data_IF_518283484793
#
_entry.id   IF_518283484793
#
_cell.length_a   1.000
_cell.length_b   1.000
_cell.length_c   1.000
_cell.angle_alpha   90.00
_cell.angle_beta   90.00
_cell.angle_gamma   90.00
#
_symmetry.space_group_name_H-M   'P 1'
#
loop_
_entity.id
_entity.type
_entity.pdbx_description
1 polymer ?
#
# COMPACT_ATOMS: atom_id res chain seq x y z
N UNK A 1 -10.19 19.38 -19.25
CA UNK A 1 -10.21 18.13 -19.32
C UNK A 1 -10.40 17.28 -18.15
N UNK A 2 -11.07 16.83 -17.52
CA UNK A 2 -11.30 15.79 -16.42
C UNK A 2 -9.96 15.36 -15.43
N UNK A 3 -9.49 15.96 -14.10
CA UNK A 3 -8.78 15.11 -13.85
C UNK A 3 -8.35 13.95 -13.13
N UNK A 4 -7.73 13.19 -13.83
CA UNK A 4 -7.48 11.90 -12.93
C UNK A 4 -6.87 12.00 -11.34
N UNK A 5 -7.51 11.55 -10.23
CA UNK A 5 -7.05 11.20 -8.88
C UNK A 5 -6.67 9.55 -8.57
N UNK A 6 -5.63 9.87 -8.56
CA UNK A 6 -4.97 8.06 -8.07
C UNK A 6 -4.91 8.29 -6.62
N UNK A 7 -5.63 7.05 -6.03
CA UNK A 7 -5.46 6.81 -4.55
C UNK A 7 -4.76 5.43 -4.11
N UNK A 8 -3.90 5.94 -3.40
CA UNK A 8 -3.20 4.41 -2.67
C UNK A 8 -3.10 4.51 -1.26
N UNK A 9 -2.57 3.34 -0.73
CA UNK A 9 -2.15 3.15 0.24
C UNK A 9 -1.05 3.40 1.13
N UNK A 10 -0.73 3.93 2.63
CA UNK A 10 0.33 4.16 2.79
C UNK A 10 1.79 3.13 2.48
N UNK A 11 2.74 3.30 2.81
CA UNK A 11 3.61 2.29 2.90
C UNK A 11 3.95 2.23 4.52
N UNK A 12 4.12 0.83 5.28
CA UNK A 12 4.88 0.23 6.43
C UNK A 12 6.37 1.04 6.60
N UNK A 13 7.13 1.10 5.55
CA UNK A 13 8.10 1.65 5.57
C UNK A 13 8.55 3.12 5.37
N UNK A 14 8.87 3.80 6.18
CA UNK A 14 8.83 5.31 6.59
C UNK A 14 10.13 5.59 6.53
N UNK A 15 10.69 7.26 6.33
CA UNK A 15 11.68 8.04 6.81
C UNK A 15 11.56 8.71 7.73
N UNK A 16 12.42 8.83 8.81
CA UNK A 16 11.84 10.28 9.71
C UNK A 16 12.88 11.23 9.83
N UNK A 17 14.10 10.94 9.11
CA UNK A 17 14.29 12.41 8.77
C UNK A 17 15.08 12.80 10.08
N UNK A 18 15.31 12.04 11.08
CA UNK A 18 15.74 12.33 12.11
C UNK A 18 14.71 12.74 13.30
N UNK A 19 13.45 13.19 12.75
CA UNK A 19 12.60 13.60 13.76
C UNK A 19 11.86 12.20 14.60
N UNK A 20 11.36 12.73 15.90
CA UNK A 20 10.69 11.90 16.52
C UNK A 20 9.59 10.80 16.00
N UNK A 21 9.10 9.49 15.75
CA UNK A 21 8.17 9.13 15.53
C UNK A 21 6.92 8.61 16.42
N UNK A 22 5.71 9.14 15.50
CA UNK A 22 4.58 8.61 16.52
C UNK A 22 4.36 7.24 16.29
N UNK A 23 4.54 6.60 16.90
CA UNK A 23 4.21 5.44 17.19
C UNK A 23 2.69 4.44 17.79
N UNK A 24 2.22 4.20 17.34
CA UNK A 24 0.48 3.48 17.60
C UNK A 24 1.09 2.27 18.49
N UNK A 25 1.89 1.73 18.11
CA UNK A 25 2.31 0.46 19.35
C UNK A 25 2.53 1.13 20.93
N UNK A 26 3.08 1.55 20.90
CA UNK A 26 3.15 2.72 22.39
C UNK A 26 1.63 3.16 22.97
N UNK A 27 0.45 3.77 22.26
CA UNK A 27 -0.55 4.03 22.07
C UNK A 27 -1.56 2.71 22.35
N UNK A 28 -1.51 1.82 21.95
CA UNK A 28 -2.21 0.51 21.77
C UNK A 28 -1.82 0.03 23.32
N UNK A 29 -0.45 -0.33 23.44
CA UNK A 29 -0.38 -0.49 24.88
C UNK A 29 -0.79 -0.19 25.95
N UNK A 30 -0.96 1.29 26.00
CA UNK A 30 -1.59 2.27 27.26
C UNK A 30 -2.93 2.06 27.31
N UNK A 31 -3.72 2.38 26.00
CA UNK A 31 -4.97 2.51 26.16
C UNK A 31 -5.88 1.49 25.16
N UNK A 32 -6.17 0.77 25.90
CA UNK A 32 -7.31 -0.35 25.78
C UNK A 32 -8.65 -0.36 25.69
N UNK A 33 -8.97 0.83 25.34
CA UNK A 33 -10.61 1.03 24.93
C UNK A 33 -10.63 1.81 23.59
N UNK A 34 -11.32 1.45 22.10
CA UNK A 34 -11.71 2.09 21.11
C UNK A 34 -11.79 3.37 21.45
N UNK A 35 -12.30 4.23 22.42
CA UNK A 35 -12.46 5.25 22.16
C UNK A 35 -11.38 6.28 22.91
N UNK A 36 -10.65 5.55 24.06
CA UNK A 36 -9.51 5.85 24.68
C UNK A 36 -8.43 6.09 23.65
N UNK A 37 -8.44 5.16 22.97
CA UNK A 37 -7.25 4.94 21.72
C UNK A 37 -6.97 6.40 21.02
N UNK A 38 -8.44 6.49 19.91
CA UNK A 38 -8.53 7.16 19.22
C UNK A 38 -7.79 8.81 19.61
N UNK A 39 -9.02 8.80 20.68
CA UNK A 39 -8.70 10.32 21.70
C UNK A 39 -6.80 10.50 21.71
N UNK A 40 -6.20 9.31 22.28
CA UNK A 40 -5.14 9.84 22.47
C UNK A 40 -4.32 9.60 21.56
N UNK A 41 -4.50 8.85 20.40
CA UNK A 41 -3.82 8.97 18.85
C UNK A 41 -3.75 10.62 18.28
N UNK A 42 -5.16 10.95 18.56
CA UNK A 42 -5.40 12.72 17.66
C UNK A 42 -4.66 13.63 18.75
N UNK A 43 -4.72 13.66 19.82
CA UNK A 43 -4.08 14.33 20.86
C UNK A 43 -2.59 14.43 20.06
N UNK A 44 -2.02 13.25 20.51
CA UNK A 44 -0.81 12.98 20.46
C UNK A 44 0.18 13.94 18.27
N UNK A 45 -1.04 13.68 17.58
CA UNK A 45 -0.71 14.16 16.56
C UNK A 45 -0.97 15.42 16.36
N UNK A 46 -1.92 16.01 16.78
CA UNK A 46 -2.12 17.56 17.09
C UNK A 46 -0.89 18.37 18.05
N UNK A 47 -0.26 17.55 18.69
CA UNK A 47 0.71 18.11 19.58
C UNK A 47 1.93 17.79 19.04
N UNK A 48 2.19 16.82 17.93
CA UNK A 48 3.38 16.74 17.22
C UNK A 48 3.64 17.52 16.40
N UNK A 49 2.29 18.05 15.67
CA UNK A 49 2.35 18.74 14.51
C UNK A 49 2.45 20.33 15.05
N UNK A 50 2.30 20.56 16.18
CA UNK A 50 2.76 21.88 16.50
C UNK A 50 4.40 22.30 17.35
N UNK A 51 4.69 21.36 16.87
CA UNK A 51 6.37 20.93 17.10
C UNK A 51 6.96 21.34 15.50
N UNK A 52 5.91 21.60 14.63
CA UNK A 52 7.00 21.98 12.94
C UNK A 52 7.95 20.92 12.58
N UNK A 53 8.01 20.03 13.16
CA UNK A 53 8.79 19.22 12.95
C UNK A 53 8.16 17.76 12.23
N UNK A 54 7.66 18.56 10.61
CA UNK A 54 7.28 17.86 9.54
C UNK A 54 7.81 17.33 8.92
N UNK A 55 7.33 16.26 8.00
CA UNK A 55 8.10 15.35 6.63
C UNK A 55 7.11 15.68 5.37
N UNK A 56 7.46 16.03 3.86
CA UNK A 56 6.20 16.02 2.87
C UNK A 56 6.09 14.80 2.76
N UNK A 57 5.10 14.58 2.47
CA UNK A 57 4.43 13.66 2.04
C UNK A 57 5.21 12.09 0.90
N UNK A 58 5.66 13.02 -0.22
CA UNK A 58 6.23 12.69 -1.10
C UNK A 58 7.81 11.74 -0.94
N UNK A 59 8.67 13.11 0.31
CA UNK A 59 10.16 11.94 1.22
C UNK A 59 9.58 11.57 2.62
N UNK A 60 8.34 11.14 2.79
CA UNK A 60 7.73 10.11 3.86
C UNK A 60 7.84 8.96 3.89
N UNK A 61 7.14 8.14 2.87
CA UNK A 61 7.13 6.93 2.11
C UNK A 61 8.04 6.34 1.04
N UNK A 62 8.27 5.22 2.08
CA UNK A 62 9.76 4.34 0.66
C UNK A 62 8.66 3.05 0.73
N UNK A 63 9.94 2.49 -0.30
CA UNK A 63 10.01 1.53 -1.14
C UNK A 63 9.03 1.47 -1.93
N UNK A 64 9.06 0.40 -2.89
CA UNK A 64 9.21 -0.04 -4.52
C UNK A 64 7.54 0.01 -4.73
N UNK A 65 6.43 0.01 -3.95
CA UNK A 65 5.12 0.76 -3.62
C UNK A 65 5.19 1.95 -4.28
N UNK A 66 6.04 2.87 -3.13
CA UNK A 66 5.46 4.32 -2.91
C UNK A 66 5.90 5.00 -4.13
N UNK A 67 7.58 4.23 -4.69
CA UNK A 67 8.60 4.50 -5.80
C UNK A 67 7.31 4.55 -7.07
N UNK A 68 6.93 3.62 -7.25
CA UNK A 68 5.99 3.00 -8.35
C UNK A 68 4.78 4.30 -8.12
N UNK A 69 3.90 4.58 -7.42
CA UNK A 69 3.00 5.99 -7.10
C UNK A 69 3.41 6.63 -7.99
N UNK A 70 5.11 7.50 -7.19
CA UNK A 70 5.99 9.02 -7.67
C UNK A 70 5.79 8.80 -8.79
N UNK A 71 6.35 7.24 -9.26
CA UNK A 71 6.53 7.53 -11.18
C UNK A 71 5.29 7.51 -12.02
N UNK A 72 4.58 7.34 -11.61
CA UNK A 72 3.21 7.73 -11.99
C UNK A 72 2.66 9.25 -11.81
N UNK A 73 2.89 9.67 -10.89
CA UNK A 73 2.70 11.15 -10.47
C UNK A 73 3.88 12.41 -11.54
N UNK A 74 4.87 11.91 -11.35
CA UNK A 74 5.83 12.31 -11.95
C UNK A 74 5.62 12.14 -13.90
N UNK A 75 4.95 11.26 -14.52
CA UNK A 75 4.91 10.90 -15.67
C UNK A 75 3.43 11.62 -16.22
N UNK A 76 2.21 11.63 -15.33
CA UNK A 76 1.07 11.66 -15.61
C UNK A 76 0.75 13.15 -14.89
N UNK A 77 -0.29 13.82 -15.46
CA UNK A 77 -1.29 14.90 -15.08
C UNK A 77 -2.19 14.57 -14.17
N UNK A 78 -1.98 13.58 -13.04
CA UNK A 78 -2.87 13.26 -12.22
C UNK A 78 -2.60 14.23 -10.74
N UNK A 79 -3.41 14.01 -9.57
CA UNK A 79 -3.13 14.19 -8.37
C UNK A 79 -3.48 12.83 -7.36
N UNK A 80 -2.10 13.08 -6.58
CA UNK A 80 -2.05 12.10 -5.87
C UNK A 80 -2.27 11.96 -4.23
N UNK A 81 -3.02 11.07 -3.85
CA UNK A 81 -3.96 11.11 -2.74
C UNK A 81 -3.21 9.67 -2.29
N UNK A 82 -3.08 9.55 -0.55
CA UNK A 82 -3.24 8.33 0.41
C UNK A 82 -4.09 7.91 1.36
N UNK A 83 -3.87 6.80 1.48
CA UNK A 83 -5.19 6.49 2.57
C UNK A 83 -4.08 6.17 3.49
N UNK A 84 -3.81 6.97 4.36
CA UNK A 84 -2.96 6.92 5.76
C UNK A 84 -3.88 6.61 6.78
N UNK A 85 -3.29 5.21 7.35
CA UNK A 85 -4.17 4.64 9.18
C UNK A 85 -3.75 5.26 9.84
N UNK A 86 -2.69 6.45 9.73
CA UNK A 86 -2.38 7.96 11.00
C UNK A 86 -2.97 9.04 10.91
N UNK A 87 -3.35 9.53 9.72
CA UNK A 87 -4.08 10.50 9.33
C UNK A 87 -4.90 10.78 8.27
N UNK A 88 -5.48 9.72 8.16
CA UNK A 88 -7.04 9.51 7.27
C UNK A 88 -6.81 9.96 5.69
N UNK A 89 -7.19 10.34 5.05
CA UNK A 89 -6.91 10.91 3.36
C UNK A 89 -5.78 12.08 3.42
N UNK A 90 -4.56 11.45 3.09
CA UNK A 90 -3.45 13.06 2.62
C UNK A 90 -3.34 13.18 0.84
N UNK A 91 -2.90 14.32 0.82
CA UNK A 91 -2.60 14.35 -0.48
C UNK A 91 -0.88 14.55 -0.60
N UNK A 92 -0.52 14.13 -1.86
CA UNK A 92 0.91 14.80 -2.20
C UNK A 92 1.34 16.46 -2.17
N UNK A 93 2.34 16.70 -1.12
CA UNK A 93 2.75 18.29 -0.68
C UNK A 93 2.29 18.16 0.80
N UNK A 94 1.52 17.01 1.31
CA UNK A 94 1.14 17.64 2.59
C UNK A 94 2.30 17.31 3.35
N UNK A 95 2.52 18.46 4.46
CA UNK A 95 3.86 18.04 5.71
C UNK A 95 3.24 17.47 6.63
N UNK A 96 3.44 16.26 7.38
CA UNK A 96 3.25 15.82 8.49
C UNK A 96 4.46 15.16 9.47
N UNK A 97 3.65 15.02 10.14
CA UNK A 97 4.58 13.89 11.58
C UNK A 97 5.10 12.75 11.15
N UNK A 98 6.69 12.04 10.86
CA UNK A 98 6.56 11.11 10.65
C UNK A 98 5.98 9.90 11.92
N UNK A 99 4.93 8.82 11.44
CA UNK A 99 4.34 7.95 12.44
C UNK A 99 4.36 6.57 11.67
N UNK A 100 4.12 5.65 12.65
CA UNK A 100 3.37 4.22 12.58
C UNK A 100 2.22 3.59 12.70
N UNK A 101 1.85 3.52 12.07
CA UNK A 101 0.50 2.59 12.13
C UNK A 101 0.21 2.27 10.96
N UNK A 102 -0.64 1.08 11.10
CA UNK A 102 -1.35 0.45 9.81
C UNK A 102 -2.70 -0.26 10.09
N UNK A 103 -3.47 -0.98 9.17
CA UNK A 103 -4.36 -1.41 9.06
C UNK A 103 -4.49 -2.77 8.59
N UNK A 104 -3.05 -2.89 8.37
CA UNK A 104 -3.01 -4.81 7.94
C UNK A 104 -2.72 -5.43 9.91
N UNK A 105 -3.18 -6.65 9.93
CA UNK A 105 -3.38 -7.05 10.86
C UNK A 105 -1.55 -7.95 11.18
N UNK A 106 -1.54 -8.09 12.59
CA UNK A 106 -0.15 -8.95 13.41
C UNK A 106 0.85 -8.28 12.87
N UNK A 107 0.78 -6.55 13.08
CA UNK A 107 2.27 -5.99 13.20
C UNK A 107 1.98 -5.43 14.71
N UNK A 108 2.62 -4.83 15.64
CA UNK A 108 2.94 -3.81 16.54
C UNK A 108 1.89 -2.50 16.08
N UNK A 109 2.46 -2.32 15.13
CA UNK A 109 1.46 -0.92 14.58
C UNK A 109 0.38 -1.20 14.13
N UNK A 110 -0.21 -2.50 14.58
CA UNK A 110 -1.28 -2.38 13.74
C UNK A 110 -2.82 -1.47 14.60
N UNK A 111 -3.45 -1.12 14.05
CA UNK A 111 -4.77 -0.59 14.61
C UNK A 111 -5.69 -2.18 15.58
N UNK A 112 -5.95 -1.87 16.78
CA UNK A 112 -6.24 -2.97 16.82
C UNK A 112 -7.82 -3.49 16.94
N UNK A 113 -8.20 -4.75 16.72
CA UNK A 113 -9.47 -5.30 15.96
C UNK A 113 -11.05 -5.03 17.35
N UNK A 114 -10.39 -4.56 18.40
CA UNK A 114 -11.41 -4.43 19.62
C UNK A 114 -12.85 -5.46 19.52
N UNK A 115 -12.31 -6.77 19.39
CA UNK A 115 -13.58 -7.64 18.92
C UNK A 115 -14.52 -7.99 20.10
N UNK A 116 -14.08 -7.93 21.44
CA UNK A 116 -15.66 -7.40 21.83
C UNK A 116 -16.16 -6.72 21.81
N UNK A 117 -16.19 -5.54 21.44
CA UNK A 117 -16.96 -4.80 21.20
C UNK A 117 -17.24 -3.99 19.73
N UNK A 118 -16.57 -4.98 18.53
CA UNK A 118 -16.76 -4.91 17.30
C UNK A 118 -16.72 -5.89 16.40
N UNK A 119 -17.45 -6.06 15.94
CA UNK A 119 -17.62 -7.34 15.07
C UNK A 119 -16.31 -7.39 14.08
N UNK A 120 -15.63 -8.20 14.39
CA UNK A 120 -14.04 -8.63 13.17
C UNK A 120 -13.15 -6.88 13.13
N UNK A 121 -13.15 -6.85 11.61
CA UNK A 121 -12.67 -5.26 11.58
C UNK A 121 -13.28 -3.84 11.22
N UNK A 122 -14.61 -4.34 12.20
CA UNK A 122 -15.67 -2.68 11.98
C UNK A 122 -14.58 -1.76 12.86
N UNK A 123 -14.28 -1.69 13.56
CA UNK A 123 -13.30 -0.50 14.41
C UNK A 123 -12.48 -0.03 13.51
N UNK A 124 -11.66 -0.47 12.37
CA UNK A 124 -10.90 -0.30 11.37
C UNK A 124 -12.08 0.88 10.69
N UNK A 125 -13.60 1.15 10.60
CA UNK A 125 -14.14 1.79 10.04
C UNK A 125 -14.57 3.25 10.69
N UNK A 126 -14.60 2.90 11.78
CA UNK A 126 -14.95 4.06 13.01
C UNK A 126 -13.10 4.64 13.44
N UNK A 127 -12.34 4.43 13.42
CA UNK A 127 -10.74 4.73 12.90
C UNK A 127 -10.32 5.90 12.32
N UNK A 128 -11.33 4.95 10.51
CA UNK A 128 -10.99 6.23 9.58
C UNK A 128 -11.78 6.95 9.79
N UNK A 129 -13.31 6.86 10.11
CA UNK A 129 -14.44 8.09 10.13
C UNK A 129 -13.53 9.22 11.69
N UNK A 130 -13.08 8.64 12.75
CA UNK A 130 -12.74 9.82 13.33
C UNK A 130 -11.22 10.33 13.46
N UNK A 131 -10.19 9.79 12.23
CA UNK A 131 -9.30 10.37 11.47
C UNK A 131 -9.54 11.43 10.75
N UNK A 132 -10.07 11.60 10.55
CA UNK A 132 -11.14 12.61 9.10
C UNK A 132 -11.72 13.34 9.60
N UNK A 133 -12.90 13.15 10.81
CA UNK A 133 -13.47 14.28 11.79
C UNK A 133 -12.31 14.90 12.24
N UNK A 134 -11.30 15.04 13.01
CA UNK A 134 -10.13 15.44 13.67
C UNK A 134 -8.85 15.58 13.19
N UNK A 135 -9.58 15.61 11.89
CA UNK A 135 -7.95 15.84 10.65
C UNK A 135 -7.56 17.45 10.66
N UNK A 136 -6.15 17.53 11.05
CA UNK A 136 -5.62 18.84 11.05
C UNK A 136 -5.71 19.42 10.27
N UNK A 137 -5.88 18.68 8.71
CA UNK A 137 -5.55 19.30 7.46
C UNK A 137 -6.97 19.81 6.50
N UNK A 138 -8.47 19.54 7.20
CA UNK A 138 -9.04 20.16 6.73
C UNK A 138 -9.67 21.84 6.05
N UNK A 139 -8.73 22.29 6.44
CA UNK A 139 -8.83 23.64 5.92
C UNK A 139 -8.11 24.08 4.54
N UNK A 140 -7.21 22.81 4.33
CA UNK A 140 -5.98 22.77 3.02
C UNK A 140 -7.16 22.35 1.81
N UNK A 141 -7.24 21.06 2.18
CA UNK A 141 -7.79 20.30 1.00
C UNK A 141 -9.20 18.89 1.86
N UNK A 142 -9.52 18.49 0.94
CA UNK A 142 -10.91 17.53 1.09
C UNK A 142 -9.72 16.28 1.74
N UNK A 143 -10.30 15.40 3.71
CA UNK A 143 -9.78 14.77 4.43
C UNK A 143 -10.17 13.48 4.69
N UNK A 144 -11.16 13.12 3.75
CA UNK A 144 -11.85 12.17 3.49
C UNK A 144 -12.12 11.37 2.05
N UNK A 145 -12.29 10.39 1.45
CA UNK A 145 -12.89 9.72 0.34
C UNK A 145 -14.31 10.44 -0.29
N UNK A 146 -15.33 10.65 0.61
CA UNK A 146 -16.91 11.42 0.14
C UNK A 146 -16.44 12.64 0.13
N UNK A 147 -15.48 13.52 1.37
CA UNK A 147 -15.55 15.01 0.71
C UNK A 147 -14.70 15.46 -0.73
N UNK A 148 -13.37 14.36 -1.43
CA UNK A 148 -12.59 14.50 -2.28
C UNK A 148 -13.73 14.00 -3.27
N UNK A 149 -14.53 13.50 -3.04
CA UNK A 149 -16.01 12.68 -4.10
C UNK A 149 -16.71 13.79 -4.72
N UNK A 150 -17.30 14.35 -3.59
CA UNK A 150 -18.51 15.83 -3.26
C UNK A 150 -16.99 16.71 -4.18
N UNK A 151 -16.37 17.16 -3.92
CA UNK A 151 -15.47 17.93 -4.00
C UNK A 151 -15.06 17.76 -5.66
N UNK A 152 -14.91 16.82 -6.32
CA UNK A 152 -14.29 16.55 -7.47
C UNK A 152 -15.25 15.42 -8.33
N UNK A 153 -16.99 15.44 -7.74
CA UNK A 153 -17.89 14.79 -8.43
C UNK A 153 -17.90 14.64 -10.24
N UNK A 154 -16.96 15.73 -10.96
CA UNK A 154 -16.54 15.13 -12.48
C UNK A 154 -15.37 14.41 -12.76
N UNK A 155 -14.27 14.70 -11.58
CA UNK A 155 -13.47 13.85 -12.08
C UNK A 155 -13.44 11.97 -12.14
N UNK A 156 -11.97 11.50 -12.34
CA UNK A 156 -11.73 10.19 -12.38
C UNK A 156 -11.46 9.42 -10.94
N UNK A 157 -11.34 8.65 -10.62
CA UNK A 157 -10.68 8.12 -9.82
C UNK A 157 -10.18 6.57 -10.01
N UNK A 158 -9.11 6.41 -9.37
CA UNK A 158 -8.50 5.28 -9.54
C UNK A 158 -8.07 4.82 -8.25
N UNK A 159 -8.50 3.91 -7.16
CA UNK A 159 -7.93 3.53 -5.71
C UNK A 159 -7.26 2.29 -5.78
N UNK A 160 -5.91 1.67 -5.19
CA UNK A 160 -5.33 1.32 -5.62
C UNK A 160 -4.57 0.86 -4.24
N UNK A 161 -5.88 -0.41 -3.17
CA UNK A 161 -5.05 -0.47 -1.79
C UNK A 161 -5.53 -2.01 -1.48
N UNK A 162 -4.85 -2.53 -0.27
CA UNK A 162 -5.03 -3.78 0.38
C UNK A 162 -6.52 -3.95 0.75
N UNK A 163 -6.81 -5.66 0.60
CA UNK A 163 -8.29 -5.57 1.16
C UNK A 163 -8.25 -4.76 2.49
N UNK A 164 -7.71 -4.96 3.35
CA UNK A 164 -7.85 -3.96 4.83
C UNK A 164 -8.01 -2.34 4.60
N UNK A 165 -7.51 -1.50 4.14
CA UNK A 165 -7.28 -0.42 3.76
C UNK A 165 -8.46 -0.02 3.37
N UNK A 166 -8.99 -1.05 2.09
CA UNK A 166 -10.42 -0.83 1.67
C UNK A 166 -11.46 -1.03 2.50
N UNK A 167 -11.08 -2.23 3.55
CA UNK A 167 -12.74 -2.35 4.65
C UNK A 167 -12.32 -1.41 5.88
N UNK A 168 -11.11 -0.42 6.07
CA UNK A 168 -10.89 0.29 6.48
C UNK A 168 -11.90 1.96 6.32
N UNK A 169 -11.86 2.12 4.40
CA UNK A 169 -12.62 2.95 3.94
C UNK A 169 -13.79 2.99 3.36
N UNK A 170 -14.17 1.50 3.71
CA UNK A 170 -15.17 1.14 3.27
C UNK A 170 -17.05 1.91 3.65
N UNK A 171 -17.18 2.67 4.36
CA UNK A 171 -18.17 3.70 4.82
C UNK A 171 -18.08 5.08 3.92
N UNK A 172 -17.26 5.12 4.14
CA UNK A 172 -16.62 6.83 3.43
C UNK A 172 -16.44 6.63 2.12
N UNK A 173 -16.36 5.36 2.00
CA UNK A 173 -15.87 5.12 -0.10
C UNK A 173 -17.39 4.89 -0.45
N UNK A 174 -17.91 4.11 0.17
CA UNK A 174 -19.58 4.11 -0.19
C UNK A 174 -20.56 5.18 -0.30
N UNK A 175 -20.03 6.06 0.62
CA UNK A 175 -20.44 7.72 0.73
C UNK A 175 -20.02 8.42 -0.29
N UNK A 176 -18.75 8.36 -1.06
CA UNK A 176 -18.20 9.08 -1.69
C UNK A 176 -18.66 9.21 -3.25
N UNK A 177 -18.85 7.52 -3.42
CA UNK A 177 -19.60 6.84 -4.46
C UNK A 177 -21.27 7.51 -5.05
N UNK A 178 -21.73 7.87 -3.97
CA UNK A 178 -23.10 8.44 -4.00
C UNK A 178 -22.84 10.07 -4.51
N UNK A 179 -22.19 10.51 -4.48
CA UNK A 179 -21.51 11.89 -5.16
C UNK A 179 -21.25 11.68 -6.64
N UNK A 180 -20.85 10.67 -7.03
CA UNK A 180 -20.42 10.81 -8.50
C UNK A 180 -21.59 10.85 -9.36
N UNK A 181 -21.04 11.63 -10.42
CA UNK A 181 -22.40 11.24 -11.58
C UNK A 181 -22.95 10.37 -12.38
N UNK A 182 -21.29 9.34 -12.25
CA UNK A 182 -21.41 8.08 -13.38
C UNK A 182 -20.46 7.48 -13.16
N UNK A 183 -20.64 6.27 -11.70
CA UNK A 183 -19.85 5.83 -10.98
C UNK A 183 -18.97 4.42 -12.04
N UNK A 184 -19.45 4.11 -12.77
CA UNK A 184 -18.77 3.24 -13.92
C UNK A 184 -18.45 3.68 -14.77
N UNK A 185 -18.32 5.22 -15.39
CA UNK A 185 -17.42 5.90 -16.23
C UNK A 185 -16.10 6.53 -14.94
N UNK A 186 -16.33 6.57 -13.80
CA UNK A 186 -15.66 7.73 -12.96
C UNK A 186 -14.91 6.56 -11.69
N UNK A 187 -15.00 5.55 -11.86
CA UNK A 187 -14.07 4.83 -10.68
C UNK A 187 -13.66 3.58 -11.45
N UNK A 188 -12.53 3.13 -11.04
CA UNK A 188 -11.65 1.65 -10.74
C UNK A 188 -11.11 1.76 -9.39
N UNK A 189 -11.50 0.47 -8.77
CA UNK A 189 -10.54 0.22 -7.98
C UNK A 189 -10.29 -1.31 -7.79
N UNK A 190 -8.43 -1.05 -7.34
CA UNK A 190 -7.94 -2.17 -7.11
C UNK A 190 -7.63 -3.13 -5.81
N UNK A 191 -7.62 -3.73 -5.94
CA UNK A 191 -7.27 -4.47 -4.75
C UNK A 191 -6.47 -6.50 -4.68
N UNK A 192 -6.82 -6.76 -3.77
CA UNK A 192 -6.53 -8.61 -4.06
C UNK A 192 -7.61 -9.22 -3.26
N UNK A 193 -8.66 -8.56 -3.23
CA UNK A 193 -10.18 -9.74 -2.73
C UNK A 193 -11.52 -8.87 -3.28
N UNK A 194 -12.10 -9.71 -3.62
CA UNK A 194 -13.35 -9.21 -4.13
C UNK A 194 -14.13 -9.57 -2.64
N UNK A 195 -14.25 -9.91 -1.73
CA UNK A 195 -14.80 -10.33 -0.41
C UNK A 195 -15.65 -9.40 -0.01
N UNK A 196 -15.71 -8.49 -0.42
CA UNK A 196 -16.59 -7.32 0.32
C UNK A 196 -17.55 -6.35 -0.50
N UNK A 197 -17.27 -6.39 -2.00
CA UNK A 197 -17.49 -5.02 -2.27
C UNK A 197 -18.73 -5.70 -3.58
N UNK A 198 -19.58 -4.61 -3.17
CA UNK A 198 -20.83 -4.68 -4.25
C UNK A 198 -20.47 -4.32 -5.53
N UNK A 199 -19.23 -3.42 -5.88
CA UNK A 199 -19.20 -3.03 -6.96
C UNK A 199 -17.79 -3.67 -8.18
N UNK A 200 -18.88 -4.60 -7.89
CA UNK A 200 -17.76 -5.99 -8.89
C UNK A 200 -17.34 -5.61 -10.55
N UNK A 201 -18.07 -4.35 -11.01
CA UNK A 201 -17.97 -3.88 -12.37
C UNK A 201 -16.55 -3.17 -12.20
N UNK A 202 -16.23 -1.94 -11.45
CA UNK A 202 -15.68 -1.61 -11.03
C UNK A 202 -14.14 -1.85 -10.32
N UNK A 203 -14.54 -3.25 -10.05
CA UNK A 203 -13.35 -4.16 -9.43
C UNK A 203 -11.95 -4.86 -10.08
N UNK A 204 -10.79 -4.55 -9.95
CA UNK A 204 -9.59 -5.11 -10.33
C UNK A 204 -9.60 -5.73 -9.65
N UNK A 205 -9.25 -7.39 -9.80
CA UNK A 205 -8.47 -8.46 -8.80
C UNK A 205 -7.19 -8.93 -8.40
N UNK A 206 -6.57 -8.03 -8.25
CA UNK A 206 -4.75 -8.43 -8.20
C UNK A 206 -4.48 -10.25 -7.57
N UNK A 207 -4.00 -11.08 -8.24
CA UNK A 207 -3.94 -12.37 -8.11
C UNK A 207 -2.33 -12.53 -8.38
N UNK A 208 -2.39 -13.95 -8.60
CA UNK A 208 -0.65 -14.03 -8.49
C UNK A 208 0.05 -14.21 -10.24
N UNK A 209 -1.14 -14.86 -11.20
CA UNK A 209 -0.44 -14.95 -12.13
C UNK A 209 -0.62 -13.42 -12.70
N UNK A 210 -1.19 -12.02 -12.51
CA UNK A 210 -1.13 -10.57 -12.61
C UNK A 210 0.40 -10.58 -11.91
N UNK A 211 0.60 -10.81 -10.89
CA UNK A 211 2.13 -10.66 -10.55
C UNK A 211 3.24 -11.03 -11.20
N UNK A 212 2.88 -12.38 -11.70
CA UNK A 212 3.67 -13.19 -12.52
C UNK A 212 3.72 -12.01 -14.11
N UNK A 213 2.80 -11.67 -14.97
CA UNK A 213 2.40 -11.18 -15.90
C UNK A 213 3.56 -9.43 -15.51
N UNK A 214 3.86 -8.95 -14.71
CA UNK A 214 3.90 -7.34 -14.08
C UNK A 214 5.11 -7.95 -13.63
N UNK A 215 5.97 -8.79 -13.27
CA UNK A 215 7.33 -9.30 -13.01
C UNK A 215 7.31 -8.44 -11.88
N UNK A 216 6.11 -8.78 -10.67
CA UNK A 216 5.92 -7.96 -9.86
C UNK A 216 5.75 -8.65 -8.43
N UNK A 217 5.98 -7.95 -6.84
CA UNK A 217 5.79 -9.02 -5.84
C UNK A 217 4.39 -8.71 -5.52
N UNK A 218 3.88 -9.55 -4.68
CA UNK A 218 2.43 -9.42 -4.53
C UNK A 218 2.15 -7.61 -3.16
N UNK A 219 2.84 -7.61 -2.73
CA UNK A 219 3.54 -5.94 -2.21
C UNK A 219 2.99 -4.81 -2.95
N UNK A 220 3.25 -4.95 -4.49
CA UNK A 220 3.32 -3.92 -5.38
C UNK A 220 2.47 -4.11 -6.12
N UNK A 221 1.78 -5.09 -6.63
CA UNK A 221 1.26 -5.28 -7.97
C UNK A 221 -0.22 -4.36 -7.82
N UNK A 222 -0.58 -4.06 -6.50
CA UNK A 222 -2.19 -3.35 -7.02
C UNK A 222 -1.41 -2.20 -7.46
N UNK A 223 -0.47 -1.01 -7.12
CA UNK A 223 -0.22 -0.12 -7.39
C UNK A 223 0.23 -0.19 -9.31
N UNK A 224 1.20 -1.40 -9.54
CA UNK A 224 1.44 -1.79 -10.29
C UNK A 224 0.74 -2.00 -11.67
N UNK A 225 -0.78 -2.45 -11.41
CA UNK A 225 -2.10 -2.69 -12.27
C UNK A 225 -2.30 -0.58 -11.89
N UNK A 226 -1.63 -0.13 -11.05
CA UNK A 226 -2.64 1.52 -11.22
C UNK A 226 -2.42 1.83 -12.23
N UNK A 227 -0.83 1.88 -12.60
CA UNK A 227 0.36 1.99 -13.28
C UNK A 227 -0.07 2.14 -15.10
N UNK A 228 -0.48 0.56 -14.72
CA UNK A 228 -0.89 0.18 -16.53
C UNK A 228 -2.64 0.88 -16.37
N UNK A 229 -3.30 0.57 -15.86
CA UNK A 229 -4.53 1.48 -15.70
C UNK A 229 -4.67 2.93 -16.30
N UNK A 230 -3.78 3.70 -15.72
CA UNK A 230 -3.52 5.01 -15.63
C UNK A 230 -2.85 5.29 -17.57
N UNK A 231 -1.64 4.57 -17.69
CA UNK A 231 -1.15 4.54 -19.26
C UNK A 231 -1.69 4.10 -19.73
N UNK A 232 -2.98 2.70 -20.00
CA UNK A 232 -4.18 2.82 -21.36
C UNK A 232 -5.03 4.14 -20.84
N UNK A 233 -5.47 4.59 -19.59
CA UNK A 233 -6.43 5.38 -19.57
C UNK A 233 -6.52 6.33 -20.38
N UNK A 234 -5.41 7.19 -20.44
CA UNK A 234 -4.66 8.62 -20.55
C UNK A 234 -4.31 8.44 -22.24
N UNK A 235 -4.44 6.78 -22.53
CA UNK A 235 -4.71 6.52 -24.69
C UNK A 235 -5.83 6.83 -25.02
N UNK A 236 -6.93 6.74 -24.18
CA UNK A 236 -8.43 6.50 -24.66
C UNK A 236 -9.38 7.44 -24.62
N UNK A 237 -9.94 7.77 -26.15
CA UNK A 237 -10.85 9.18 -26.35
C UNK A 237 -12.22 8.79 -25.57
N UNK A 238 -12.75 7.91 -25.22
CA UNK A 238 -13.57 7.68 -24.31
C UNK A 238 -13.74 8.13 -23.05
N UNK A 239 -12.83 8.10 -22.45
CA UNK A 239 -12.68 7.93 -20.81
C UNK A 239 -13.66 7.76 -19.80
N UNK A 240 -13.72 6.06 -20.59
CA UNK A 240 -15.12 5.39 -19.64
C UNK A 240 -14.02 4.20 -18.75
N UNK A 241 -13.48 4.37 -17.24
CA UNK A 241 -12.66 3.59 -16.18
C UNK A 241 -13.55 2.24 -16.53
N UNK A 242 -15.09 2.23 -16.08
CA UNK A 242 -15.56 0.73 -15.69
C UNK A 242 -15.83 0.06 -16.95
N UNK A 243 -15.54 0.25 -18.55
CA UNK A 243 -15.13 -0.57 -19.41
C UNK A 243 -13.51 -1.03 -19.77
N UNK A 244 -13.42 0.16 -19.42
CA UNK A 244 -11.31 -0.52 -19.17
C UNK A 244 -11.22 -1.62 -18.13
N UNK A 245 -11.67 -1.41 -16.68
CA UNK A 245 -11.76 -2.09 -16.06
C UNK A 245 -11.98 -4.14 -16.41
N UNK A 246 -13.03 -3.47 -17.38
CA UNK A 246 -13.81 -5.07 -17.95
C UNK A 246 -13.38 -5.80 -19.08
N UNK A 247 -12.15 -4.78 -19.92
CA UNK A 247 -11.17 -5.52 -21.01
C UNK A 247 -9.90 -5.63 -20.40
N UNK A 248 -9.36 -5.44 -19.05
CA UNK A 248 -8.64 -5.92 -18.27
C UNK A 248 -8.76 -6.91 -17.47
N UNK A 249 -10.38 -7.09 -16.95
CA UNK A 249 -10.17 -8.31 -16.39
C UNK A 249 -10.47 -9.53 -17.50
N UNK A 250 -10.65 -9.36 -18.63
CA UNK A 250 -11.00 -10.32 -19.32
C UNK A 250 -9.71 -10.65 -19.91
N UNK A 251 -8.65 -9.81 -19.84
CA UNK A 251 -7.35 -9.87 -20.82
C UNK A 251 -6.56 -10.78 -18.98
N UNK A 252 -6.82 -10.64 -18.32
CA UNK A 252 -5.96 -10.99 -17.11
C UNK A 252 -6.41 -12.39 -16.69
N UNK A 253 -7.93 -12.68 -16.80
CA UNK A 253 -8.74 -13.87 -16.87
C UNK A 253 -7.83 -15.51 -17.66
N UNK A 254 -6.97 -14.74 -18.82
CA UNK A 254 -6.76 -15.65 -19.99
C UNK A 254 -4.93 -15.80 -19.49
N UNK A 255 -4.49 -15.26 -18.43
CA UNK A 255 -3.04 -15.18 -18.41
C UNK A 255 -2.79 -16.77 -18.13
N UNK A 256 -1.39 -17.09 -18.36
CA UNK A 256 -0.97 -18.74 -18.19
C UNK A 256 -1.18 -18.26 -16.32
N UNK A 257 -1.70 -19.88 -15.88
CA UNK A 257 -1.39 -19.81 -14.32
C UNK A 257 -0.03 -20.74 -14.58
N UNK A 258 1.55 -19.78 -14.41
CA UNK A 258 2.61 -20.71 -14.29
C UNK A 258 2.42 -21.51 -13.38
N UNK A 259 2.99 -22.94 -13.67
CA UNK A 259 3.48 -24.05 -12.57
C UNK A 259 4.45 -23.38 -11.96
N UNK A 260 4.87 -23.30 -10.77
CA UNK A 260 5.74 -22.86 -10.23
C UNK A 260 6.39 -23.88 -9.46
N UNK A 261 7.55 -24.67 -10.20
CA UNK A 261 8.53 -26.21 -10.32
C UNK A 261 8.95 -25.26 -8.64
N UNK A 262 8.44 -25.84 -7.56
CA UNK A 262 8.90 -25.79 -6.51
C UNK A 262 10.69 -26.08 -6.41
N UNK A 263 11.19 -24.90 -6.24
CA UNK A 263 12.87 -25.09 -5.90
C UNK A 263 13.06 -26.53 -4.96
N UNK A 264 14.01 -26.84 -5.28
CA UNK A 264 14.80 -27.94 -4.57
C UNK A 264 15.29 -27.64 -3.32
N UNK A 265 14.87 -28.04 -2.22
CA UNK A 265 15.23 -27.13 -0.87
C UNK A 265 16.39 -28.18 -0.24
N UNK A 266 17.17 -27.27 0.07
CA UNK A 266 18.44 -27.40 0.14
C UNK A 266 18.90 -26.54 1.90
N UNK A 267 19.60 -27.96 2.69
CA UNK A 267 19.99 -27.58 4.04
C UNK A 267 21.26 -26.65 4.08
N UNK A 268 21.45 -26.01 5.35
CA UNK A 268 22.04 -24.76 5.48
C UNK A 268 23.79 -24.94 5.18
N UNK A 269 24.02 -26.09 5.29
CA UNK A 269 25.86 -26.72 5.37
C UNK A 269 25.44 -26.20 3.59
N UNK A 270 25.04 -26.96 2.47
CA UNK A 270 24.99 -26.85 1.53
C UNK A 270 24.98 -25.48 1.14
N UNK A 271 23.71 -24.40 1.23
CA UNK A 271 23.89 -23.13 0.87
C UNK A 271 24.97 -22.22 1.49
N UNK A 272 25.57 -22.74 2.39
CA UNK A 272 26.91 -21.94 3.04
C UNK A 272 27.69 -22.22 2.40
N UNK A 273 28.12 -23.41 1.78
CA UNK A 273 29.09 -23.84 0.51
C UNK A 273 28.49 -23.19 -0.69
N UNK A 274 27.85 -22.91 -0.94
CA UNK A 274 27.12 -21.85 -2.59
C UNK A 274 27.65 -20.74 -2.04
N UNK A 275 26.91 -20.14 -0.95
CA UNK A 275 27.43 -18.77 -0.60
C UNK A 275 28.64 -18.52 -0.81
N UNK A 276 29.83 -19.44 -0.28
CA UNK A 276 30.90 -19.27 -0.23
C UNK A 276 31.92 -19.08 -1.80
N UNK A 277 31.31 -19.66 -2.43
CA UNK A 277 31.65 -20.00 -3.91
C UNK A 277 31.45 -18.98 -4.64
N UNK A 278 30.06 -18.30 -4.60
CA UNK A 278 29.64 -17.00 -4.95
C UNK A 278 30.31 -15.95 -4.49
N UNK A 279 30.19 -15.88 -3.22
CA UNK A 279 31.31 -14.76 -2.66
C UNK A 279 32.63 -14.12 -3.73
N UNK A 280 33.25 -15.88 -4.10
CA UNK A 280 34.57 -15.37 -4.54
C UNK A 280 34.09 -15.13 -5.98
N UNK A 281 33.45 -15.82 -7.04
CA UNK A 281 33.44 -15.62 -8.14
C UNK A 281 32.35 -13.97 -7.91
N UNK A 282 32.04 -13.57 -7.29
CA UNK A 282 31.14 -12.06 -6.91
C UNK A 282 31.72 -11.06 -5.91
N UNK A 283 32.91 -10.45 -5.60
CA UNK A 283 33.06 -9.55 -4.51
C UNK A 283 32.05 -8.64 -4.06
N UNK A 284 31.94 -7.59 -4.67
CA UNK A 284 30.55 -7.01 -4.61
C UNK A 284 29.39 -7.21 -5.20
N UNK A 285 28.86 -8.73 -4.80
CA UNK A 285 27.46 -9.26 -4.87
C UNK A 285 26.91 -8.63 -3.63
N UNK A 286 25.55 -8.48 -3.60
CA UNK A 286 24.70 -8.23 -2.39
C UNK A 286 23.82 -9.75 -2.20
N UNK A 287 23.30 -10.08 -0.77
CA UNK A 287 22.83 -11.11 -0.27
C UNK A 287 21.73 -11.44 -1.38
N UNK A 288 21.33 -10.40 -1.74
CA UNK A 288 19.84 -10.50 -2.91
C UNK A 288 20.03 -11.15 -4.25
N UNK A 289 21.18 -10.26 -4.63
CA UNK A 289 22.29 -11.03 -5.79
C UNK A 289 22.09 -12.35 -6.11
N UNK A 290 22.86 -12.45 -4.50
CA UNK A 290 23.14 -13.87 -4.47
C UNK A 290 22.09 -14.80 -3.95
N UNK A 291 20.81 -14.52 -3.57
CA UNK A 291 19.31 -15.73 -3.73
C UNK A 291 18.76 -15.56 -4.66
N UNK A 292 18.79 -14.62 -5.64
CA UNK A 292 18.47 -14.68 -6.52
C UNK A 292 19.00 -15.85 -7.66
N UNK A 293 20.51 -15.62 -7.91
CA UNK A 293 20.97 -16.26 -8.43
C UNK A 293 21.09 -17.88 -8.06
N UNK A 294 20.85 -17.74 -6.91
CA UNK A 294 21.01 -19.32 -5.79
C UNK A 294 19.25 -20.15 -6.37
N UNK A 295 18.24 -19.10 -6.55
CA UNK A 295 17.01 -19.57 -6.55
C UNK A 295 16.73 -20.07 -8.15
N UNK A 296 17.53 -18.80 -9.28
CA UNK A 296 17.65 -19.51 -10.84
C UNK A 296 18.31 -20.21 -11.31
N UNK A 297 19.18 -21.06 -10.23
CA UNK A 297 19.27 -22.62 -10.47
C UNK A 297 18.45 -24.06 -9.63
N UNK A 298 17.06 -23.40 -9.52
CA UNK A 298 16.22 -24.38 -9.25
C UNK A 298 16.05 -24.26 -8.06
N UNK A 299 16.99 -24.10 -7.01
CA UNK A 299 17.59 -24.04 -5.38
C UNK A 299 16.09 -23.72 -4.79
N UNK A 300 15.29 -24.04 -3.45
CA UNK A 300 14.62 -23.16 -2.30
C UNK A 300 15.48 -23.19 -1.23
N UNK A 301 15.53 -21.88 -0.47
CA UNK A 301 15.79 -21.46 0.97
C UNK A 301 15.02 -20.29 1.33
N UNK A 302 14.81 -20.10 2.57
CA UNK A 302 14.06 -19.23 2.93
C UNK A 302 14.78 -17.63 3.10
N UNK A 303 14.59 -16.54 2.63
CA UNK A 303 15.00 -15.27 2.21
C UNK A 303 15.78 -14.94 3.50
N UNK A 304 15.22 -14.56 4.84
CA UNK A 304 16.16 -14.13 6.03
C UNK A 304 16.79 -15.11 6.44
N UNK A 305 16.93 -16.43 6.59
CA UNK A 305 18.14 -17.31 6.80
C UNK A 305 18.94 -18.10 5.82
N UNK A 306 18.79 -16.85 4.32
CA UNK A 306 19.73 -17.02 3.56
C UNK A 306 21.14 -15.65 3.76
N UNK A 307 19.83 -15.04 3.85
CA UNK A 307 20.66 -13.23 4.25
C UNK A 307 21.36 -13.49 5.79
N UNK A 308 21.19 -14.16 6.90
CA UNK A 308 21.99 -14.45 8.02
C UNK A 308 22.90 -15.22 7.61
N UNK A 309 22.83 -16.43 6.81
CA UNK A 309 23.76 -17.23 6.39
C UNK A 309 24.77 -16.47 5.15
N UNK A 310 24.67 -15.49 4.51
CA UNK A 310 25.32 -14.59 3.68
C UNK A 310 26.26 -13.44 4.69
N UNK A 311 25.78 -13.33 5.51
CA UNK A 311 26.63 -12.21 6.50
C UNK A 311 28.02 -12.92 7.24
N UNK A 312 27.07 -14.38 7.75
CA UNK A 312 28.30 -15.10 8.22
C UNK A 312 29.61 -15.86 7.27
N UNK A 313 29.22 -15.93 6.61
CA UNK A 313 30.22 -16.29 5.30
C UNK A 313 30.96 -15.14 5.27
N UNK A 314 30.24 -14.17 4.95
CA UNK A 314 30.99 -13.02 4.64
C UNK A 314 32.67 -12.48 5.91
N UNK A 315 32.18 -12.54 6.41
CA UNK A 315 32.86 -12.30 8.06
C UNK A 315 33.68 -12.94 8.26
N UNK A 316 33.62 -14.30 7.67
CA UNK A 316 35.25 -15.20 8.30
C UNK A 316 35.38 -15.73 6.90
N UNK A 317 35.11 -14.73 5.51
CA UNK A 317 36.44 -14.37 4.49
C UNK A 317 36.78 -13.63 4.02
N UNK A 318 36.31 -12.87 5.46
CA UNK A 318 37.36 -11.05 5.52
C UNK A 318 38.90 -11.70 6.34
#
# INVERSE_FOLDING_TARGET
MSRLNLITSCTNSKHNNGHSVLNLAIFSEKYKTPKGLIHAWGEAVNSALSTKLVVPVEKLYKGGHWSTAMSIYDAQPIELWVLSAGFGLLKHGDAIVPYQATFATGHKDSIPLFSDKYGKKSFHQEWWGKLNEASPLKKSHPVSLSDLMMDKSDEYFIICASPDYINAINMDLMKGISYLKDVDRQLIIISSSQAKFSLKKNLLVSNKSIAEFFNSNMLMLNIKIAQYVIEQFMSMDDGHLGLLAERLRSTFSVLPKKHTVRGVRRRPEEVTIWISSYIHANPDGSASRALRSFRDQGNSFEEKRFRTLYQAVLLTNR
#
